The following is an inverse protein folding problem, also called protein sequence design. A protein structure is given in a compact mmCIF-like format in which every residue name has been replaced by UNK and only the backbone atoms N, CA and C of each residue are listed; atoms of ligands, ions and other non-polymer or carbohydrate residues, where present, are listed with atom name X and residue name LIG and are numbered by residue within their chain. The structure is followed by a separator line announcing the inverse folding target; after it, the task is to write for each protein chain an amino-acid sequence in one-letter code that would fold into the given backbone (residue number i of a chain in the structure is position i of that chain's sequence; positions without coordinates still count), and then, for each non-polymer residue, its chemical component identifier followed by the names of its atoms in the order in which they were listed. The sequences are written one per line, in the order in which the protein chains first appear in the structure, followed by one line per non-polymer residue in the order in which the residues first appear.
data_IF_541574764770
#
_entry.id   IF_541574764770
#
_cell.length_a   1.000
_cell.length_b   1.000
_cell.length_c   1.000
_cell.angle_alpha   90.00
_cell.angle_beta   90.00
_cell.angle_gamma   90.00
#
_symmetry.space_group_name_H-M   'P 1'
#
loop_
_entity.id
_entity.type
_entity.pdbx_description
1 polymer ?
#
# COMPACT_ATOMS: atom_id res chain seq x y z
N UNK A 1 60.11 -16.49 -21.62
CA UNK A 1 59.90 -15.54 -22.22
C UNK A 1 58.27 -15.24 -22.20
N UNK A 2 58.13 -14.03 -22.02
CA UNK A 2 56.48 -12.71 -22.17
C UNK A 2 55.76 -13.92 -21.33
N UNK A 3 55.21 -13.14 -20.12
CA UNK A 3 54.53 -12.14 -20.02
C UNK A 3 53.09 -11.05 -20.58
N UNK A 4 51.91 -11.25 -20.49
CA UNK A 4 50.98 -10.46 -19.96
C UNK A 4 50.07 -10.44 -19.98
N UNK A 5 48.85 -9.99 -19.03
CA UNK A 5 47.08 -9.78 -19.36
C UNK A 5 46.54 -10.62 -18.71
N UNK A 6 45.97 -10.08 -17.46
CA UNK A 6 45.14 -8.69 -17.16
C UNK A 6 44.85 -8.85 -16.06
N UNK A 7 45.19 -7.89 -15.66
CA UNK A 7 44.45 -7.40 -13.98
C UNK A 7 42.94 -7.18 -14.15
N UNK A 8 42.18 -7.59 -13.60
CA UNK A 8 41.36 -6.85 -13.23
C UNK A 8 41.13 -6.34 -12.20
N UNK A 9 41.66 -5.47 -11.38
CA UNK A 9 41.70 -4.82 -10.24
C UNK A 9 39.74 -4.33 -10.09
N UNK A 10 39.57 -4.06 -9.40
CA UNK A 10 37.99 -3.56 -8.50
C UNK A 10 37.19 -3.79 -9.54
N UNK A 11 36.32 -4.87 -9.39
CA UNK A 11 34.35 -4.80 -8.73
C UNK A 11 34.27 -5.60 -7.91
N UNK A 12 34.85 -5.69 -6.33
CA UNK A 12 33.62 -6.42 -5.56
C UNK A 12 32.38 -6.00 -5.89
N UNK A 13 31.48 -6.87 -5.63
CA UNK A 13 29.87 -6.48 -6.07
C UNK A 13 29.83 -5.77 -4.77
N UNK A 14 29.69 -4.18 -4.76
CA UNK A 14 29.47 -3.33 -4.22
C UNK A 14 27.75 -3.82 -4.38
N UNK A 15 27.68 -3.71 -2.69
CA UNK A 15 25.93 -4.79 -2.71
C UNK A 15 25.73 -5.78 -3.78
N UNK A 16 25.94 -6.83 -2.88
CA UNK A 16 24.89 -7.77 -2.06
C UNK A 16 24.50 -7.03 -1.19
N UNK A 17 23.29 -5.77 -1.60
CA UNK A 17 22.29 -5.55 -1.07
C UNK A 17 21.77 -6.56 -0.31
N UNK A 18 21.28 -6.98 0.39
CA UNK A 18 20.86 -8.08 1.09
C UNK A 18 18.97 -8.42 -0.19
N UNK A 19 19.48 -9.49 -0.91
CA UNK A 19 18.21 -9.79 -1.69
C UNK A 19 17.03 -9.66 -1.33
N UNK A 20 16.57 -10.31 -0.09
CA UNK A 20 15.59 -9.86 1.00
C UNK A 20 15.41 -8.40 1.49
N UNK A 21 16.13 -7.20 1.22
CA UNK A 21 15.44 -5.56 1.33
C UNK A 21 15.05 -5.14 0.46
N UNK A 22 15.60 -5.00 -0.89
CA UNK A 22 14.74 -4.86 -1.89
C UNK A 22 13.50 -5.13 -1.94
N UNK A 23 13.20 -6.92 -2.16
CA UNK A 23 12.14 -7.80 -1.81
C UNK A 23 11.14 -6.65 -0.76
N UNK A 24 11.70 -6.79 0.08
CA UNK A 24 11.18 -6.50 1.93
C UNK A 24 10.67 -5.04 1.24
N UNK A 25 11.03 -4.21 1.00
CA UNK A 25 11.09 -2.78 0.55
C UNK A 25 9.43 -2.79 -0.57
N UNK A 26 9.95 -3.40 -1.95
CA UNK A 26 8.58 -3.67 -3.20
C UNK A 26 7.20 -3.91 -2.09
N UNK A 27 7.43 -5.32 -1.13
CA UNK A 27 6.13 -5.75 -0.63
C UNK A 27 6.04 -4.86 0.48
N UNK A 28 6.56 -3.53 1.15
CA UNK A 28 6.17 -2.91 1.89
C UNK A 28 5.34 -1.66 1.02
N UNK A 29 5.86 -0.98 0.10
CA UNK A 29 5.10 -0.07 -1.22
C UNK A 29 3.79 -0.96 -1.43
N UNK A 30 3.82 -2.23 -1.75
CA UNK A 30 2.24 -2.74 -2.39
C UNK A 30 1.43 -2.80 -1.17
N UNK A 31 1.95 -3.42 0.01
CA UNK A 31 0.75 -3.04 1.42
C UNK A 31 0.40 -1.60 1.38
N UNK A 32 1.34 -0.53 1.29
CA UNK A 32 1.10 0.45 1.17
C UNK A 32 0.14 1.13 0.31
N UNK A 33 0.53 0.79 -0.98
CA UNK A 33 -0.97 1.22 -2.27
C UNK A 33 -2.02 0.49 -2.27
N UNK A 34 -2.12 -0.73 -1.03
CA UNK A 34 -3.21 -1.39 -0.86
C UNK A 34 -4.16 -0.62 0.47
N UNK A 35 -2.95 0.11 1.26
CA UNK A 35 -3.98 0.36 2.48
C UNK A 35 -4.25 2.33 2.57
N UNK A 36 -3.65 2.60 1.36
CA UNK A 36 -4.16 4.24 0.56
C UNK A 36 -5.36 3.66 -0.41
N UNK A 37 -5.40 2.70 -1.09
CA UNK A 37 -6.24 2.07 -1.81
C UNK A 37 -7.73 1.98 -1.23
N UNK A 38 -7.42 1.21 0.16
CA UNK A 38 -9.22 1.65 0.85
C UNK A 38 -9.57 2.59 1.97
N UNK A 39 -8.32 3.31 2.36
CA UNK A 39 -8.84 4.06 2.14
C UNK A 39 -9.58 5.37 1.82
N UNK A 40 -8.80 5.30 0.51
CA UNK A 40 -9.24 6.27 -0.86
C UNK A 40 -11.16 5.91 -1.17
N UNK A 41 -11.25 4.47 -0.83
CA UNK A 41 -12.32 3.99 -1.55
C UNK A 41 -12.92 4.34 -0.21
N UNK A 42 -12.80 4.11 0.72
CA UNK A 42 -14.21 4.23 2.21
C UNK A 42 -13.92 5.55 2.12
N UNK A 43 -13.19 7.03 1.81
CA UNK A 43 -13.48 8.33 1.69
C UNK A 43 -14.55 8.87 0.09
N UNK A 44 -14.54 7.58 -0.67
CA UNK A 44 -15.48 7.82 -2.01
C UNK A 44 -16.79 7.20 -1.44
N UNK A 45 -16.85 6.29 -0.56
CA UNK A 45 -18.06 6.15 -0.12
C UNK A 45 -18.91 7.04 0.96
N UNK A 46 -18.01 7.50 1.49
CA UNK A 46 -18.41 8.76 2.28
C UNK A 46 -19.29 10.24 2.13
N UNK A 47 -18.16 10.26 0.70
CA UNK A 47 -18.88 11.21 0.01
C UNK A 47 -20.01 10.91 -0.78
N UNK A 48 -20.28 10.09 -1.27
CA UNK A 48 -21.63 9.33 -1.99
C UNK A 48 -22.76 9.25 -1.06
N UNK A 49 -22.27 8.83 0.50
CA UNK A 49 -23.45 8.88 1.19
C UNK A 49 -23.51 10.42 1.66
N UNK A 50 -22.85 11.66 1.83
CA UNK A 50 -23.21 12.72 1.67
C UNK A 50 -23.66 13.41 0.85
N UNK A 51 -23.41 13.21 -0.41
CA UNK A 51 -24.18 13.24 -1.57
C UNK A 51 -25.64 13.13 -1.71
N UNK A 52 -25.49 11.93 -1.78
CA UNK A 52 -27.51 11.00 -1.45
C UNK A 52 -28.23 11.79 -0.05
N UNK A 53 -27.20 11.94 0.94
CA UNK A 53 -28.02 12.59 2.07
C UNK A 53 -28.26 14.16 1.95
N UNK A 54 -27.38 14.77 0.97
CA UNK A 54 -28.07 16.28 0.77
C UNK A 54 -29.17 16.35 -0.50
N UNK A 55 -29.55 15.48 -1.20
CA UNK A 55 -30.54 15.15 -2.01
C UNK A 55 -31.97 15.95 -1.55
N UNK A 56 -32.71 16.42 -2.45
CA UNK A 56 -34.38 16.75 -2.29
C UNK A 56 -35.32 15.50 -1.75
N UNK A 57 -34.70 14.53 -1.78
CA UNK A 57 -35.55 13.10 -1.14
C UNK A 57 -34.28 12.06 -1.21
N UNK A 58 -33.89 12.47 0.01
CA UNK A 58 -32.60 11.14 0.75
C UNK A 58 -33.02 10.02 0.62
N UNK A 59 -31.93 8.96 0.34
CA UNK A 59 -32.96 7.61 0.07
C UNK A 59 -32.18 7.21 1.71
N UNK A 60 -32.05 6.71 2.75
CA UNK A 60 -32.14 6.52 3.79
C UNK A 60 -31.11 4.93 3.62
N UNK A 61 -31.98 4.03 2.66
CA UNK A 61 -31.43 2.67 2.77
C UNK A 61 -30.00 2.65 2.26
N UNK A 62 -29.78 3.80 0.71
CA UNK A 62 -28.55 3.94 0.44
C UNK A 62 -27.75 4.55 0.95
N UNK A 63 -28.23 5.75 1.26
CA UNK A 63 -26.70 6.10 2.63
C UNK A 63 -26.30 5.43 3.70
N UNK A 64 -27.07 4.40 4.37
CA UNK A 64 -26.69 2.95 4.79
C UNK A 64 -25.83 2.19 4.36
N UNK A 65 -25.99 2.14 3.12
CA UNK A 65 -25.26 0.53 2.40
C UNK A 65 -23.93 1.84 1.95
N UNK A 66 -23.69 3.27 1.85
CA UNK A 66 -22.28 3.55 0.96
C UNK A 66 -22.11 3.84 2.77
N UNK A 67 -22.46 4.28 4.05
CA UNK A 67 -21.48 4.34 5.26
C UNK A 67 -21.07 2.94 5.33
N UNK A 68 -21.91 1.84 5.56
CA UNK A 68 -21.46 0.23 5.60
C UNK A 68 -20.56 0.06 4.79
N UNK A 69 -20.33 0.65 3.51
CA UNK A 69 -19.41 0.32 2.53
C UNK A 69 -17.91 0.75 2.82
N UNK A 70 -18.13 2.28 3.35
CA UNK A 70 -17.13 3.15 3.91
C UNK A 70 -16.44 2.58 5.26
N UNK A 71 -17.21 2.35 5.90
CA UNK A 71 -16.48 1.65 7.14
C UNK A 71 -15.72 0.26 6.64
N UNK A 72 -16.39 -1.22 5.88
CA UNK A 72 -15.57 -1.91 5.36
C UNK A 72 -14.54 -1.71 5.07
N UNK A 73 -14.62 -0.45 4.25
CA UNK A 73 -13.04 0.20 3.41
C UNK A 73 -12.05 0.42 4.80
N UNK A 74 -12.43 1.23 5.43
CA UNK A 74 -11.75 1.71 6.54
C UNK A 74 -10.87 0.89 7.54
N UNK A 75 -11.81 -0.42 7.56
CA UNK A 75 -11.50 -2.01 8.53
C UNK A 75 -10.27 -2.87 7.43
N UNK A 76 -10.97 -3.00 6.37
CA UNK A 76 -9.71 -3.28 5.64
C UNK A 76 -7.97 -2.61 5.94
N UNK A 77 -8.42 -1.07 5.39
CA UNK A 77 -7.43 -0.07 5.45
C UNK A 77 -6.31 -0.53 6.67
N UNK A 78 -6.99 -0.42 7.87
CA UNK A 78 -6.55 -0.93 9.64
C UNK A 78 -6.12 -2.32 9.18
N UNK A 79 -6.65 -2.85 9.27
CA UNK A 79 -5.53 -4.50 8.87
C UNK A 79 -4.65 -4.48 8.08
N UNK A 80 -4.85 -3.92 7.14
CA UNK A 80 -3.28 -3.69 6.59
C UNK A 80 -2.25 -2.96 6.77
N UNK A 81 -2.91 -1.80 7.46
CA UNK A 81 -1.90 -1.33 8.27
C UNK A 81 -1.17 -1.59 9.50
N UNK A 82 -1.72 -2.44 10.24
CA UNK A 82 -1.03 -3.54 10.93
C UNK A 82 -0.57 -4.85 10.38
N UNK A 83 -0.55 -4.79 9.34
CA UNK A 83 -0.18 -5.84 8.91
C UNK A 83 1.50 -5.10 8.06
N UNK A 84 1.46 -3.75 7.76
CA UNK A 84 2.36 -3.08 7.66
C UNK A 84 3.08 -3.11 8.61
N UNK A 85 2.81 -2.48 10.07
CA UNK A 85 3.37 -2.41 11.10
C UNK A 85 4.15 -3.89 11.52
N UNK A 86 3.64 -5.09 11.29
CA UNK A 86 4.93 -5.89 11.65
C UNK A 86 5.80 -6.44 10.61
N UNK A 87 5.47 -6.19 9.67
CA UNK A 87 6.41 -6.79 7.98
C UNK A 87 7.24 -5.87 7.63
N UNK A 88 7.15 -4.15 8.13
CA UNK A 88 7.81 -3.08 7.32
C UNK A 88 8.12 -2.17 8.17
N UNK A 89 7.84 -2.06 10.07
CA UNK A 89 8.47 -1.26 10.51
C UNK A 89 9.44 -2.21 12.00
N UNK A 90 10.34 -3.14 11.68
CA UNK A 90 11.06 -3.68 12.27
C UNK A 90 12.12 -3.72 12.14
#
# INVERSE_FOLDING_TARGET
MAVAGIAFAGVAPASAAPVGAAASSAKCDDIRKVIRHHADAGYRYRALAKQEAGKAHPNRDRIAQYKAAAKAEFEAADAYQVQYAKQCTR
#
